data_IF_133564125290
#
_entry.id   IF_133564125290
#
_cell.length_a   1.000
_cell.length_b   1.000
_cell.length_c   1.000
_cell.angle_alpha   90.00
_cell.angle_beta   90.00
_cell.angle_gamma   90.00
#
_symmetry.space_group_name_H-M   'P 1'
#
loop_
_entity.id
_entity.type
_entity.pdbx_description
1 polymer ?
#
# COMPACT_ATOMS: atom_id res chain seq x y z
N UNK A 1 2.52 5.63 14.45
CA UNK A 1 1.64 4.32 13.76
C UNK A 1 2.27 2.93 14.41
N UNK A 2 2.19 1.67 14.90
CA UNK A 2 2.19 0.69 15.32
C UNK A 2 1.76 -0.29 14.70
N UNK A 3 2.20 -1.66 14.60
CA UNK A 3 2.19 -2.53 14.89
C UNK A 3 0.79 -3.68 15.16
N UNK A 4 -0.18 -3.83 14.60
CA UNK A 4 -1.20 -4.72 15.48
C UNK A 4 -0.55 -5.98 15.79
N UNK A 5 -0.99 -6.14 16.89
CA UNK A 5 -0.89 -7.06 18.05
C UNK A 5 -1.66 -8.05 18.05
N UNK A 6 -2.26 -8.78 18.70
CA UNK A 6 -3.50 -9.88 19.45
C UNK A 6 -2.95 -11.03 20.05
N UNK A 7 -3.47 -11.15 20.95
CA UNK A 7 -4.12 -12.00 21.73
C UNK A 7 -5.34 -12.68 22.18
N UNK A 8 -5.36 -13.83 21.97
CA UNK A 8 -6.61 -14.32 22.01
C UNK A 8 -6.94 -14.95 23.28
N UNK A 9 -8.38 -14.35 23.97
CA UNK A 9 -8.62 -14.89 25.28
C UNK A 9 -9.27 -16.18 25.38
N UNK A 10 -10.18 -16.29 24.45
CA UNK A 10 -11.24 -16.94 24.39
C UNK A 10 -11.43 -18.46 23.57
N UNK A 11 -10.49 -18.83 22.61
CA UNK A 11 -10.27 -19.89 21.79
C UNK A 11 -9.39 -20.61 22.37
N UNK A 12 -9.36 -21.35 22.94
CA UNK A 12 -8.66 -22.82 23.58
C UNK A 12 -8.33 -23.69 22.66
N UNK A 13 -9.03 -24.01 21.38
CA UNK A 13 -7.88 -24.97 20.10
C UNK A 13 -7.08 -24.43 19.70
N UNK A 14 -6.96 -23.25 19.12
CA UNK A 14 -5.58 -22.54 18.68
C UNK A 14 -5.22 -21.49 19.43
N UNK A 15 -4.57 -21.44 20.67
CA UNK A 15 -4.19 -19.97 21.15
C UNK A 15 -2.75 -19.22 20.85
N UNK A 16 -3.30 -18.00 20.47
CA UNK A 16 -2.43 -16.89 20.02
C UNK A 16 -1.96 -15.90 21.46
N UNK A 17 -0.87 -15.80 21.11
CA UNK A 17 -0.05 -14.96 22.10
C UNK A 17 0.81 -14.08 21.27
N UNK A 18 0.22 -12.58 21.61
CA UNK A 18 1.19 -12.08 21.03
C UNK A 18 1.49 -11.59 19.52
N UNK A 19 0.50 -12.10 18.66
CA UNK A 19 0.41 -12.50 17.52
C UNK A 19 0.47 -11.35 16.22
N UNK A 20 1.39 -11.05 15.72
CA UNK A 20 1.84 -10.01 14.99
C UNK A 20 0.92 -10.39 13.61
N UNK A 21 0.45 -9.34 13.43
CA UNK A 21 -0.63 -9.28 12.37
C UNK A 21 -0.29 -9.09 10.73
N UNK A 22 1.05 -8.51 10.95
CA UNK A 22 1.59 -7.39 10.17
C UNK A 22 0.68 -6.07 9.62
N UNK A 23 -0.13 -6.28 10.39
CA UNK A 23 -0.88 -4.37 9.95
C UNK A 23 -0.19 -3.44 10.81
N UNK A 24 -0.47 -2.22 9.95
CA UNK A 24 -0.42 -0.69 10.74
C UNK A 24 -1.03 0.19 10.96
N UNK A 25 -1.01 0.35 12.48
CA UNK A 25 -2.19 1.50 12.67
C UNK A 25 -1.68 2.42 13.65
N UNK A 26 -2.81 3.34 14.02
CA UNK A 26 -2.87 4.29 15.04
C UNK A 26 -3.78 4.35 15.89
N UNK A 27 -3.57 4.02 16.87
CA UNK A 27 -4.38 4.23 18.21
C UNK A 27 -4.70 5.83 18.46
N UNK A 28 -5.99 6.30 18.57
CA UNK A 28 -7.07 7.60 18.81
C UNK A 28 -7.08 7.86 20.19
N UNK A 29 -6.36 8.53 20.86
CA UNK A 29 -6.32 9.24 22.08
C UNK A 29 -8.01 10.14 22.71
N UNK A 30 -8.68 9.68 21.60
CA UNK A 30 -9.86 10.12 22.37
C UNK A 30 -10.89 9.50 22.26
N UNK A 31 -12.01 9.68 23.17
CA UNK A 31 -12.76 8.75 24.03
C UNK A 31 -14.16 8.75 22.62
N UNK A 32 -14.97 7.53 22.66
CA UNK A 32 -16.06 7.27 21.73
C UNK A 32 -17.00 7.88 22.55
N UNK A 33 -17.86 8.82 21.44
CA UNK A 33 -19.38 9.40 21.88
C UNK A 33 -20.32 8.15 22.18
N UNK A 34 -20.06 7.14 21.45
CA UNK A 34 -21.00 6.14 22.27
C UNK A 34 -20.68 5.44 23.70
N UNK A 35 -20.10 6.15 24.49
CA UNK A 35 -19.98 5.74 25.69
C UNK A 35 -18.96 4.58 26.04
N UNK A 36 -18.01 4.07 24.98
CA UNK A 36 -17.41 2.66 24.77
C UNK A 36 -16.24 3.42 25.68
N UNK A 37 -15.41 2.67 26.33
CA UNK A 37 -13.79 2.93 26.85
C UNK A 37 -12.84 2.10 26.25
N UNK A 38 -13.42 1.36 25.18
CA UNK A 38 -12.12 0.26 24.76
C UNK A 38 -11.36 1.43 23.50
N UNK A 39 -9.84 1.18 23.67
CA UNK A 39 -9.11 1.82 22.81
C UNK A 39 -9.38 1.62 21.26
N UNK A 40 -9.98 3.19 20.48
CA UNK A 40 -9.93 3.59 19.42
C UNK A 40 -8.77 3.43 18.17
N UNK A 41 -9.08 2.52 17.16
CA UNK A 41 -8.18 2.71 16.15
C UNK A 41 -8.55 4.04 15.33
N UNK A 42 -7.70 4.72 15.42
CA UNK A 42 -7.83 6.57 14.23
C UNK A 42 -7.76 6.28 12.87
N UNK A 43 -6.63 5.44 12.42
CA UNK A 43 -6.50 4.98 10.92
C UNK A 43 -5.60 3.69 11.19
N UNK A 44 -5.73 3.32 9.50
CA UNK A 44 -4.77 1.75 9.39
C UNK A 44 -4.18 2.41 8.08
N UNK A 45 -3.33 1.78 8.25
CA UNK A 45 -2.02 2.25 7.02
C UNK A 45 -1.80 1.34 6.60
N UNK A 46 -2.49 0.08 6.39
CA UNK A 46 -2.08 -1.30 5.43
C UNK A 46 -1.39 -2.08 6.12
N UNK A 47 -0.53 -3.04 4.96
CA UNK A 47 0.04 -4.02 6.04
C UNK A 47 1.79 -3.45 5.72
N UNK A 48 2.18 -3.87 6.83
CA UNK A 48 3.55 -3.96 7.07
C UNK A 48 4.30 -3.86 5.60
N UNK A 49 4.40 -5.29 4.40
CA UNK A 49 4.78 -5.16 3.81
C UNK A 49 4.30 -4.80 2.11
N UNK A 50 3.71 -3.86 2.70
CA UNK A 50 3.24 -2.97 1.48
C UNK A 50 3.43 -1.65 1.34
N UNK A 51 4.25 -1.37 2.85
CA UNK A 51 4.36 -0.23 2.64
C UNK A 51 5.82 0.76 1.73
N UNK A 52 5.52 1.88 1.48
CA UNK A 52 6.54 2.38 0.35
C UNK A 52 7.45 3.08 1.49
N UNK A 53 8.39 3.15 2.23
CA UNK A 53 9.44 4.10 2.60
C UNK A 53 10.18 4.44 1.73
N UNK A 54 10.08 6.05 2.13
CA UNK A 54 10.83 7.00 0.67
C UNK A 54 12.13 7.54 1.94
N UNK A 55 13.65 8.11 0.89
CA UNK A 55 14.84 8.26 1.95
C UNK A 55 15.32 8.88 2.69
N UNK A 56 13.77 9.90 2.79
CA UNK A 56 14.04 11.23 3.77
C UNK A 56 12.94 10.47 4.94
N UNK A 57 12.62 9.33 5.28
CA UNK A 57 11.84 9.25 6.24
C UNK A 57 10.46 9.37 6.53
N UNK A 58 9.83 9.85 5.04
CA UNK A 58 8.18 9.78 4.40
C UNK A 58 7.84 8.32 4.28
N UNK A 59 6.68 8.05 4.80
CA UNK A 59 5.80 6.93 4.87
C UNK A 59 4.68 7.32 3.90
N UNK A 60 4.68 6.64 2.48
CA UNK A 60 4.02 6.72 1.32
C UNK A 60 2.80 5.44 2.33
N UNK A 61 1.21 5.69 2.15
CA UNK A 61 0.21 5.02 2.34
C UNK A 61 0.03 4.13 0.94
N UNK A 62 -0.09 3.28 1.06
CA UNK A 62 -0.82 2.18 0.01
C UNK A 62 -2.35 2.43 -0.44
N UNK A 63 -2.80 3.14 0.78
CA UNK A 63 -4.65 3.57 0.29
C UNK A 63 -3.96 4.89 -0.70
N UNK A 64 -3.41 6.25 -0.89
CA UNK A 64 -3.31 7.29 -1.34
C UNK A 64 -2.31 6.35 -2.62
N UNK A 65 -1.95 5.52 -2.77
CA UNK A 65 -1.84 4.78 -4.05
C UNK A 65 -3.21 4.23 -4.89
N UNK A 66 -4.01 3.56 -4.09
CA UNK A 66 -4.89 3.24 -4.34
C UNK A 66 -5.69 3.74 -5.26
N UNK A 67 -6.19 5.21 -4.51
CA UNK A 67 -6.79 6.54 -4.60
C UNK A 67 -6.40 7.35 -6.01
N UNK A 68 -5.26 6.72 -6.63
CA UNK A 68 -4.70 7.29 -7.52
C UNK A 68 -5.87 6.66 -9.02
N UNK A 69 -5.35 5.82 -9.05
CA UNK A 69 -5.89 4.86 -9.82
C UNK A 69 -7.24 4.31 -9.93
N UNK A 70 -8.18 3.91 -8.33
CA UNK A 70 -9.33 3.72 -8.64
C UNK A 70 -10.65 4.37 -8.88
N UNK A 71 -10.14 5.52 -8.90
CA UNK A 71 -11.14 6.89 -9.70
C UNK A 71 -11.12 7.14 -11.02
N UNK A 72 -10.16 6.42 -11.53
CA UNK A 72 -10.14 6.32 -12.99
C UNK A 72 -11.03 5.02 -13.70
N UNK A 73 -11.72 5.51 -15.20
CA UNK A 73 -12.46 4.14 -15.72
C UNK A 73 -11.18 3.90 -16.60
N UNK A 74 -10.11 4.60 -16.99
CA UNK A 74 -9.37 4.15 -18.39
C UNK A 74 -8.05 2.66 -17.34
N UNK A 75 -8.41 2.80 -16.24
CA UNK A 75 -7.18 1.95 -15.25
C UNK A 75 -7.96 0.84 -15.05
N UNK A 76 -7.82 -0.48 -15.40
CA UNK A 76 -8.45 -1.58 -15.34
C UNK A 76 -8.13 -2.70 -14.23
N UNK A 77 -6.02 -2.13 -13.90
CA UNK A 77 -5.95 -2.57 -12.84
C UNK A 77 -4.52 -2.04 -12.88
N UNK A 78 -3.43 -2.21 -11.97
CA UNK A 78 -2.17 -1.26 -11.36
C UNK A 78 -1.44 -2.15 -10.58
N UNK A 79 -0.18 -1.94 -11.06
CA UNK A 79 1.01 -2.71 -9.65
C UNK A 79 2.29 -1.24 -8.93
N UNK A 80 2.06 -0.67 -8.23
CA UNK A 80 3.37 0.17 -8.19
C UNK A 80 4.46 -0.53 -7.25
N UNK A 81 5.49 -0.86 -8.16
CA UNK A 81 6.99 -1.00 -7.81
C UNK A 81 7.72 -0.25 -7.42
N UNK A 82 8.39 -0.65 -5.84
CA UNK A 82 9.82 0.63 -5.80
C UNK A 82 11.18 -0.15 -5.99
N UNK A 83 11.45 0.15 -7.16
CA UNK A 83 12.59 -0.53 -7.72
C UNK A 83 14.21 0.08 -7.01
N UNK A 84 13.44 1.21 -6.74
CA UNK A 84 15.51 2.01 -5.52
C UNK A 84 14.67 3.10 -4.63
N UNK A 85 15.79 3.45 -4.02
CA UNK A 85 15.14 4.21 -2.74
C UNK A 85 14.18 5.94 -3.54
N UNK A 86 14.53 5.98 -5.00
CA UNK A 86 13.34 7.34 -5.44
C UNK A 86 13.17 6.17 -6.54
N UNK A 87 13.40 4.82 -6.94
CA UNK A 87 13.17 4.79 -8.50
C UNK A 87 11.70 3.67 -8.47
N UNK A 88 10.73 4.65 -9.03
CA UNK A 88 9.04 3.68 -8.89
C UNK A 88 9.10 3.05 -10.79
N UNK A 89 8.04 1.87 -10.68
CA UNK A 89 6.81 1.35 -11.81
C UNK A 89 6.43 1.44 -11.28
N UNK A 90 4.87 2.30 -11.96
CA UNK A 90 3.56 2.13 -12.14
C UNK A 90 3.82 1.47 -13.21
N UNK A 91 2.67 -0.21 -13.06
CA UNK A 91 2.65 -0.84 -14.31
C UNK A 91 1.02 -0.99 -14.10
N UNK A 92 0.34 -0.38 -15.40
CA UNK A 92 -0.92 -0.27 -15.72
C UNK A 92 -1.61 -0.78 -16.60
N UNK A 93 -2.65 -1.80 -16.36
CA UNK A 93 -3.09 -2.58 -17.74
C UNK A 93 -4.53 -1.05 -18.04
N UNK A 94 -4.10 -0.76 -18.99
CA UNK A 94 -5.36 0.40 -19.61
C UNK A 94 -6.33 -0.48 -20.39
N UNK A 95 -7.66 0.21 -20.28
CA UNK A 95 -8.89 0.03 -20.76
C UNK A 95 -8.84 -0.09 -22.41
N UNK A 96 -9.82 -0.07 -23.12
CA UNK A 96 -9.11 0.05 -24.55
C UNK A 96 -10.30 1.44 -25.41
N UNK A 97 -9.19 1.76 -26.51
CA UNK A 97 -9.61 2.80 -26.42
C UNK A 97 -9.00 3.86 -26.10
N UNK A 98 -8.27 3.97 -25.08
CA UNK A 98 -7.91 4.78 -24.20
C UNK A 98 -6.73 5.93 -24.64
N UNK A 99 -6.51 7.22 -24.61
CA UNK A 99 -5.31 8.23 -25.10
C UNK A 99 -4.04 7.38 -23.76
N UNK A 100 -3.03 6.79 -24.41
CA UNK A 100 -2.28 6.33 -23.13
C UNK A 100 -1.48 7.44 -23.13
N UNK A 101 -1.15 8.77 -24.16
CA UNK A 101 -0.31 9.67 -23.73
C UNK A 101 -1.11 10.67 -22.68
N UNK A 102 -2.08 10.94 -22.58
CA UNK A 102 -2.36 11.22 -21.48
C UNK A 102 -2.86 10.83 -20.71
N UNK A 103 -3.32 9.68 -20.42
CA UNK A 103 -3.11 9.13 -18.89
C UNK A 103 -1.81 9.21 -18.61
N UNK A 104 -0.69 8.54 -19.15
CA UNK A 104 0.45 8.54 -18.50
C UNK A 104 0.93 9.72 -17.66
N UNK A 105 0.78 11.20 -18.81
CA UNK A 105 1.14 12.73 -18.11
C UNK A 105 0.61 12.59 -16.86
N UNK A 106 -0.62 12.03 -17.12
CA UNK A 106 -1.44 12.37 -15.55
C UNK A 106 -1.01 11.68 -14.63
N UNK A 107 -1.07 10.29 -14.69
CA UNK A 107 -0.55 9.09 -13.35
C UNK A 107 0.91 9.79 -12.84
N UNK A 108 1.81 10.23 -13.87
CA UNK A 108 2.93 10.45 -13.36
C UNK A 108 2.98 12.05 -12.56
N UNK A 109 1.86 12.68 -12.97
CA UNK A 109 2.18 13.50 -12.14
C UNK A 109 1.23 13.79 -10.64
N UNK A 110 0.47 13.09 -10.72
CA UNK A 110 -0.65 12.40 -9.59
C UNK A 110 0.92 11.41 -8.49
N UNK A 111 1.04 10.51 -9.45
CA UNK A 111 2.56 9.88 -8.18
C UNK A 111 3.75 10.76 -8.07
N UNK A 112 3.89 11.41 -8.49
CA UNK A 112 4.94 12.22 -8.65
C UNK A 112 4.46 13.69 -7.48
N UNK A 113 3.52 13.99 -7.14
CA UNK A 113 2.66 14.89 -5.76
C UNK A 113 2.77 13.40 -5.05
N UNK A 114 3.16 12.27 -4.98
CA UNK A 114 2.81 11.68 -3.58
C UNK A 114 4.55 11.19 -2.79
N UNK A 115 4.95 10.93 -4.22
CA UNK A 115 6.42 10.19 -3.76
C UNK A 115 7.12 11.15 -3.82
N UNK A 116 6.88 12.82 -4.60
CA UNK A 116 7.91 13.83 -4.37
C UNK A 116 8.74 14.20 -5.16
N UNK A 117 9.47 15.39 -5.50
CA UNK A 117 10.34 15.73 -7.03
C UNK A 117 11.61 14.81 -7.20
N UNK A 118 11.99 14.25 -6.18
CA UNK A 118 13.27 13.25 -6.41
C UNK A 118 12.87 12.02 -7.01
N UNK A 119 11.47 11.79 -6.81
CA UNK A 119 10.97 10.30 -7.72
C UNK A 119 11.34 10.57 -9.15
N UNK A 120 11.48 9.45 -9.60
CA UNK A 120 11.56 8.90 -11.15
C UNK A 120 10.51 7.77 -10.78
N UNK A 121 9.27 8.05 -11.73
CA UNK A 121 8.11 7.33 -11.90
C UNK A 121 7.96 6.75 -12.98
N UNK A 122 8.37 5.54 -13.63
CA UNK A 122 7.90 5.15 -14.98
C UNK A 122 7.08 4.63 -15.27
N UNK A 123 5.82 5.02 -15.93
CA UNK A 123 4.81 4.74 -16.51
C UNK A 123 4.64 3.30 -17.26
N UNK A 124 4.51 1.73 -17.28
CA UNK A 124 3.92 1.35 -17.96
C UNK A 124 3.05 0.45 -17.97
N UNK A 125 2.83 0.89 -19.39
CA UNK A 125 1.03 -0.36 -20.07
C UNK A 125 1.47 -1.76 -20.32
N UNK A 126 0.63 -2.18 -19.18
CA UNK A 126 1.20 -3.71 -19.70
C UNK A 126 -0.34 -4.38 -20.12
N UNK A 127 -0.20 -5.75 -20.53
CA UNK A 127 -1.60 -6.30 -21.23
C UNK A 127 -2.36 -7.18 -20.02
N UNK A 128 -1.06 -7.91 -19.23
CA UNK A 128 -1.95 -8.69 -17.92
C UNK A 128 -0.78 -8.91 -16.74
N UNK A 129 -1.08 -8.97 -15.63
CA UNK A 129 -0.25 -8.94 -14.71
C UNK A 129 0.18 -10.80 -14.27
N UNK A 130 1.09 -10.88 -14.46
CA UNK A 130 1.59 -12.54 -14.34
C UNK A 130 1.22 -12.87 -13.28
N UNK A 131 0.19 -13.95 -13.10
CA UNK A 131 -0.33 -14.94 -11.65
C UNK A 131 0.69 -15.57 -11.25
N UNK A 132 1.47 -15.70 -10.30
CA UNK A 132 2.34 -16.37 -9.80
C UNK A 132 1.34 -17.40 -9.31
N UNK A 133 1.47 -18.65 -9.42
CA UNK A 133 0.33 -19.84 -8.92
C UNK A 133 0.42 -19.88 -7.46
N UNK A 134 -0.57 -19.74 -6.53
CA UNK A 134 -0.27 -19.48 -4.82
C UNK A 134 -0.11 -18.17 -4.76
N UNK A 135 0.52 -17.13 -5.10
CA UNK A 135 0.54 -16.07 -4.16
C UNK A 135 -0.14 -14.89 -4.55
N UNK A 136 -0.65 -14.32 -3.63
CA UNK A 136 -1.96 -13.18 -3.48
C UNK A 136 -0.84 -12.30 -4.11
N UNK A 137 -1.57 -11.38 -5.23
CA UNK A 137 -1.35 -10.14 -6.14
C UNK A 137 -0.99 -9.36 -5.16
N UNK A 138 -0.35 -8.50 -5.94
CA UNK A 138 0.21 -7.19 -4.54
C UNK A 138 0.22 -6.10 -5.70
N UNK A 139 -0.96 -5.09 -5.12
CA UNK A 139 -1.01 -4.09 -5.95
C UNK A 139 0.58 -2.80 -5.41
N UNK A 140 1.01 -2.83 -4.49
CA UNK A 140 2.18 -1.97 -4.06
C UNK A 140 3.48 -3.44 -3.71
N UNK A 141 4.61 -2.88 -4.63
CA UNK A 141 5.75 -3.92 -4.19
C UNK A 141 6.58 -3.19 -4.11
N UNK A 142 7.06 -2.84 -2.31
CA UNK A 142 8.02 -2.25 -1.99
C UNK A 142 9.48 -2.46 -1.93
N UNK A 143 10.37 -1.64 -2.21
CA UNK A 143 11.72 -2.09 -2.05
C UNK A 143 12.05 -3.38 -1.12
N UNK A 144 12.86 -4.46 -1.27
CA UNK A 144 13.19 -5.42 -0.66
C UNK A 144 14.29 -5.05 0.62
N UNK A 145 13.55 -4.48 1.88
CA UNK A 145 14.76 -4.21 3.34
C UNK A 145 15.05 -5.99 3.55
N UNK A 146 16.23 -5.76 2.92
CA UNK A 146 16.92 -7.50 3.32
C UNK A 146 16.79 -7.35 5.02
N UNK A 147 16.46 -6.48 5.50
CA UNK A 147 16.08 -6.11 7.22
C UNK A 147 15.29 -7.01 8.00
N UNK A 148 14.51 -7.53 7.25
CA UNK A 148 13.23 -8.77 8.01
C UNK A 148 13.14 -10.28 7.71
N UNK A 149 14.80 -10.65 7.21
CA UNK A 149 14.72 -12.22 7.67
C UNK A 149 14.93 -13.05 8.58
N UNK A 150 15.20 -12.39 10.15
CA UNK A 150 15.27 -12.59 11.38
C UNK A 150 13.93 -13.21 12.22
#
# INVERSE_FOLDING_TARGET
YGEVVISNLVNRAMVLLNYRLGDLAVLSKRSCECGRTFPRLESFQGKTYEIIELPDGQVVDPGLLWSVFKKRKEVQGYQVVQRGPWSFAAKVLPAEGINMKTLEKELRRELQSIFGDKAQVDILFVKDFPVTAGRKFRPVVPLKNIKHQE
#
